data_IF_106450267235
#
_entry.id   IF_106450267235
#
_cell.length_a   1.000
_cell.length_b   1.000
_cell.length_c   1.000
_cell.angle_alpha   90.00
_cell.angle_beta   90.00
_cell.angle_gamma   90.00
#
_symmetry.space_group_name_H-M   'P 1'
#
loop_
_entity.id
_entity.type
_entity.pdbx_description
1 polymer ?
#
# COMPACT_ATOMS: atom_id res chain seq x y z
N UNK A 1 -4.26 -13.51 -15.82
CA UNK A 1 -3.50 -12.31 -16.17
C UNK A 1 -1.97 -12.58 -16.52
N UNK A 2 -2.13 -11.81 -17.70
CA UNK A 2 -0.42 -12.00 -18.27
C UNK A 2 0.12 -11.38 -18.06
N UNK A 3 -0.50 -9.72 -18.10
CA UNK A 3 0.21 -8.12 -18.24
C UNK A 3 -0.26 -7.42 -17.67
N UNK A 4 0.37 -7.01 -16.56
CA UNK A 4 0.22 -5.71 -15.54
C UNK A 4 0.62 -4.64 -16.59
N UNK A 5 0.05 -3.29 -16.34
CA UNK A 5 -0.14 -2.05 -16.87
C UNK A 5 0.15 -0.86 -15.53
N UNK A 6 1.25 -0.06 -16.18
CA UNK A 6 1.56 1.16 -14.92
C UNK A 6 1.36 2.00 -15.16
N UNK A 7 0.12 2.77 -15.27
CA UNK A 7 -0.92 4.19 -15.30
C UNK A 7 0.16 5.02 -14.46
N UNK A 8 0.74 6.45 -15.33
CA UNK A 8 1.62 7.50 -14.17
C UNK A 8 1.22 7.82 -13.18
N UNK A 9 -0.47 7.83 -13.16
CA UNK A 9 -1.13 8.60 -11.77
C UNK A 9 -0.62 7.44 -10.72
N UNK A 10 -1.38 5.81 -10.95
CA UNK A 10 -0.88 5.20 -10.57
C UNK A 10 0.10 4.83 -10.13
N UNK A 11 1.25 5.36 -10.66
CA UNK A 11 3.01 4.70 -10.19
C UNK A 11 3.17 6.17 -9.12
N UNK A 12 2.75 7.22 -10.16
CA UNK A 12 2.99 8.68 -8.79
C UNK A 12 2.13 8.31 -7.38
N UNK A 13 0.84 7.59 -7.12
CA UNK A 13 0.50 7.61 -6.08
C UNK A 13 0.49 6.38 -5.19
N UNK A 14 1.55 5.63 -5.73
CA UNK A 14 1.99 4.48 -4.79
C UNK A 14 3.37 4.83 -4.37
N UNK A 15 3.85 6.09 -4.86
CA UNK A 15 5.51 6.74 -4.36
C UNK A 15 5.10 6.67 -2.94
N UNK A 16 4.28 7.22 -2.12
CA UNK A 16 3.91 7.16 -0.65
C UNK A 16 4.30 6.29 -0.05
N UNK A 17 4.63 4.85 -0.67
CA UNK A 17 5.19 3.50 0.23
C UNK A 17 6.24 3.16 -0.58
N UNK A 18 6.96 3.62 -0.97
CA UNK A 18 8.93 3.78 -1.09
C UNK A 18 9.76 4.88 -0.53
N UNK A 19 10.59 4.15 0.30
CA UNK A 19 11.76 4.87 0.75
C UNK A 19 12.70 5.90 0.06
N UNK A 20 12.90 5.13 -1.16
CA UNK A 20 12.93 5.74 -2.88
C UNK A 20 12.84 5.10 -4.07
N UNK A 21 12.95 5.82 -4.68
CA UNK A 21 12.32 5.98 -6.21
C UNK A 21 13.88 5.52 -7.75
N UNK A 22 13.61 4.43 -7.95
CA UNK A 22 14.15 4.01 -9.05
C UNK A 22 14.30 5.40 -10.52
N UNK A 23 15.45 5.44 -10.90
CA UNK A 23 15.92 6.74 -11.60
C UNK A 23 15.06 7.01 -12.86
N UNK A 24 14.69 5.38 -13.61
CA UNK A 24 14.09 5.05 -14.63
C UNK A 24 12.70 5.46 -14.25
N UNK A 25 11.72 5.33 -13.43
CA UNK A 25 10.63 5.75 -12.97
C UNK A 25 10.14 7.33 -12.42
N UNK A 26 11.54 7.77 -12.15
CA UNK A 26 11.40 9.10 -12.18
C UNK A 26 11.53 9.77 -13.48
N UNK A 27 12.42 9.33 -14.23
CA UNK A 27 12.63 9.88 -15.71
C UNK A 27 11.01 9.89 -16.29
N UNK A 28 10.29 8.20 -15.85
CA UNK A 28 9.14 8.41 -16.53
C UNK A 28 7.95 9.28 -16.48
N UNK A 29 7.91 9.64 -14.67
CA UNK A 29 7.25 10.18 -14.42
C UNK A 29 7.31 11.70 -14.72
N UNK A 30 8.67 12.42 -14.88
CA UNK A 30 9.21 13.46 -16.00
C UNK A 30 8.36 13.56 -17.10
N UNK A 31 8.86 12.71 -18.04
CA UNK A 31 8.16 12.50 -19.08
C UNK A 31 6.80 12.66 -19.56
N UNK A 32 5.75 11.91 -18.11
CA UNK A 32 4.32 12.84 -18.13
C UNK A 32 4.00 14.27 -17.49
N UNK A 33 4.99 14.94 -17.17
CA UNK A 33 4.95 16.18 -16.48
C UNK A 33 4.85 16.35 -15.28
N UNK A 34 5.16 15.19 -14.02
CA UNK A 34 5.32 15.76 -12.49
C UNK A 34 6.89 16.29 -12.74
N UNK A 35 6.96 17.21 -11.74
CA UNK A 35 8.08 17.51 -11.51
C UNK A 35 8.86 16.91 -9.81
N UNK A 36 10.13 17.50 -9.66
CA UNK A 36 10.91 16.88 -8.64
C UNK A 36 10.42 16.86 -7.30
N UNK A 37 9.41 18.48 -7.12
CA UNK A 37 9.07 18.92 -6.12
C UNK A 37 7.89 17.53 -5.23
N UNK A 38 6.97 17.74 -6.51
CA UNK A 38 6.07 17.06 -5.90
C UNK A 38 6.23 15.28 -6.06
N UNK A 39 7.22 14.79 -7.01
CA UNK A 39 7.74 13.39 -6.35
C UNK A 39 8.20 13.13 -5.70
N UNK A 40 9.21 14.07 -4.96
CA UNK A 40 10.02 13.62 -3.48
C UNK A 40 8.83 14.13 -2.38
N UNK A 41 7.69 15.46 -2.66
CA UNK A 41 6.83 15.60 -1.66
C UNK A 41 5.93 13.92 -1.53
N UNK A 42 5.60 13.62 -2.59
CA UNK A 42 5.02 12.25 -2.46
C UNK A 42 6.02 11.05 -1.72
N UNK A 43 6.99 10.77 -2.14
CA UNK A 43 7.89 10.19 -1.52
C UNK A 43 7.79 10.35 0.48
N UNK A 44 7.91 11.48 0.70
CA UNK A 44 8.29 12.03 1.88
C UNK A 44 6.91 11.99 3.00
N UNK A 45 5.56 11.30 2.01
CA UNK A 45 4.44 11.03 2.71
C UNK A 45 4.39 9.89 3.44
N UNK A 46 4.06 9.95 4.82
CA UNK A 46 3.58 9.66 5.63
C UNK A 46 2.61 7.90 4.86
N UNK A 47 3.34 6.83 5.36
CA UNK A 47 2.59 5.43 4.97
C UNK A 47 4.08 4.22 5.20
N UNK A 48 2.56 3.51 5.08
CA UNK A 48 3.93 2.31 4.75
C UNK A 48 4.61 2.28 3.96
N UNK A 49 6.02 1.52 4.30
CA UNK A 49 6.96 1.58 3.00
C UNK A 49 7.99 0.82 2.87
N UNK A 50 8.35 0.48 1.59
CA UNK A 50 8.93 -0.77 1.22
C UNK A 50 10.54 -0.51 1.43
N UNK A 51 10.60 -1.66 1.99
CA UNK A 51 12.62 -0.86 1.83
C UNK A 51 13.17 -0.77 0.75
N UNK A 52 14.30 -0.05 0.57
CA UNK A 52 15.48 -0.02 -0.54
C UNK A 52 15.87 -1.17 -0.73
N UNK A 53 16.21 -2.42 -0.09
CA UNK A 53 16.61 -3.60 -0.47
C UNK A 53 15.50 -4.61 -0.98
N UNK A 54 14.86 -4.20 -0.62
CA UNK A 54 13.25 -4.87 -1.37
C UNK A 54 12.96 -4.72 -2.88
N UNK A 55 12.32 -3.34 -2.98
CA UNK A 55 12.58 -2.35 -3.92
C UNK A 55 12.10 -0.55 -4.25
N UNK A 56 12.18 -0.54 -5.33
CA UNK A 56 12.40 1.08 -5.53
C UNK A 56 11.22 2.04 -6.35
N UNK A 57 10.41 0.49 -7.22
CA UNK A 57 9.37 0.90 -7.77
C UNK A 57 8.57 0.32 -7.59
N UNK A 58 7.21 0.38 -8.15
CA UNK A 58 6.32 -0.76 -8.38
C UNK A 58 5.86 -1.70 -9.41
N UNK A 59 7.10 -1.46 -10.55
CA UNK A 59 7.01 -2.19 -11.08
C UNK A 59 8.32 -3.58 -11.06
N UNK A 60 9.37 -3.05 -9.90
CA UNK A 60 10.28 -4.21 -9.30
C UNK A 60 9.55 -5.21 -8.20
N UNK A 61 8.73 -4.44 -7.21
CA UNK A 61 7.55 -5.08 -6.55
C UNK A 61 6.75 -6.02 -7.23
N UNK A 62 6.24 -5.97 -8.31
CA UNK A 62 5.08 -6.51 -9.14
C UNK A 62 6.12 -7.53 -10.05
N UNK A 63 6.99 -7.31 -10.60
CA UNK A 63 8.05 -8.72 -11.09
C UNK A 63 8.85 -9.45 -9.91
N UNK A 64 8.87 -9.04 -8.89
CA UNK A 64 9.12 -10.19 -7.65
C UNK A 64 7.80 -11.02 -7.11
N UNK A 65 6.67 -10.49 -6.92
CA UNK A 65 5.89 -10.54 -6.60
C UNK A 65 5.45 -11.87 -7.79
N UNK A 66 5.39 -11.87 -9.26
CA UNK A 66 5.14 -12.45 -10.41
C UNK A 66 6.06 -14.24 -10.11
N UNK A 67 7.32 -13.09 -9.59
CA UNK A 67 8.74 -14.46 -9.70
C UNK A 67 8.12 -15.55 -8.47
N UNK A 68 7.91 -14.74 -7.60
CA UNK A 68 7.60 -15.53 -6.05
C UNK A 68 6.16 -16.49 -6.23
N UNK A 69 5.07 -15.69 -6.66
CA UNK A 69 3.76 -16.41 -6.80
C UNK A 69 2.77 -16.27 -8.14
N UNK A 70 3.81 -16.61 -9.07
CA UNK A 70 3.11 -16.88 -10.16
C UNK A 70 1.70 -17.39 -9.95
N UNK A 71 1.53 -18.63 -9.65
CA UNK A 71 0.12 -18.84 -9.65
C UNK A 71 -1.50 -17.89 -8.97
N UNK A 72 -0.65 -17.27 -7.81
CA UNK A 72 -2.11 -16.01 -7.35
C UNK A 72 -2.08 -14.92 -8.62
N UNK A 73 -1.62 -14.79 -9.60
CA UNK A 73 -1.89 -14.24 -11.19
C UNK A 73 -2.87 -15.09 -11.83
N UNK A 74 -2.36 -16.28 -11.70
CA UNK A 74 -2.81 -17.37 -12.76
C UNK A 74 -4.80 -17.51 -12.31
N UNK A 75 -4.94 -17.45 -10.91
CA UNK A 75 -6.13 -17.41 -10.23
C UNK A 75 -6.74 -16.47 -9.67
N UNK A 76 -6.14 -15.34 -9.87
CA UNK A 76 -6.58 -13.78 -9.79
C UNK A 76 -8.31 -13.44 -10.55
N UNK A 77 -8.91 -13.02 -9.21
CA UNK A 77 -10.59 -12.72 -9.35
C UNK A 77 -10.70 -11.55 -9.22
N UNK A 78 -11.70 -11.17 -9.77
CA UNK A 78 -12.17 -10.03 -9.91
C UNK A 78 -13.11 -9.92 -7.89
N UNK A 79 -13.19 -8.98 -7.42
CA UNK A 79 -14.01 -8.60 -6.52
C UNK A 79 -15.28 -7.50 -6.92
N UNK A 80 -16.57 -7.97 -6.23
CA UNK A 80 -17.48 -7.16 -6.94
C UNK A 80 -17.55 -5.69 -6.87
N UNK A 81 -16.91 -4.93 -6.72
CA UNK A 81 -16.57 -3.70 -7.33
C UNK A 81 -15.39 -3.36 -8.10
N UNK A 82 -15.46 -4.88 -9.17
CA UNK A 82 -13.90 -4.74 -10.51
C UNK A 82 -12.66 -4.39 -10.23
N UNK A 83 -12.28 -4.25 -8.80
CA UNK A 83 -10.89 -4.74 -8.53
C UNK A 83 -10.35 -5.98 -8.69
N UNK A 84 -8.95 -6.58 -8.43
CA UNK A 84 -8.40 -7.23 -8.56
C UNK A 84 -7.46 -7.14 -7.00
N UNK A 85 -7.68 -8.09 -5.96
CA UNK A 85 -6.99 -7.37 -4.81
C UNK A 85 -6.04 -8.88 -4.81
N UNK A 86 -4.59 -8.60 -4.62
CA UNK A 86 -3.85 -9.65 -3.89
C UNK A 86 -2.93 -9.76 -2.94
N UNK A 87 -2.51 -10.53 -1.71
CA UNK A 87 -2.74 -10.47 -0.82
C UNK A 87 -1.27 -11.17 -0.62
N UNK A 88 -0.04 -11.09 -0.59
CA UNK A 88 1.19 -11.88 -0.28
C UNK A 88 1.90 -11.64 0.85
N UNK A 89 2.11 -12.91 1.28
CA UNK A 89 3.17 -13.39 2.51
C UNK A 89 4.83 -13.40 2.02
N UNK A 90 5.53 -12.01 1.34
CA UNK A 90 7.01 -12.64 1.29
C UNK A 90 7.82 -13.38 1.69
N UNK A 91 7.49 -13.69 2.97
CA UNK A 91 8.00 -14.43 3.93
C UNK A 91 10.01 -14.32 4.72
N UNK A 92 10.31 -13.00 3.89
CA UNK A 92 10.83 -11.78 4.65
C UNK A 92 10.62 -10.28 5.10
N UNK A 93 11.00 -9.69 5.04
CA UNK A 93 10.54 -8.54 5.86
C UNK A 93 11.03 -7.57 4.73
N UNK A 94 9.53 -6.75 4.23
CA UNK A 94 10.22 -6.29 2.87
C UNK A 94 9.54 -4.48 3.23
N UNK A 95 9.31 -4.35 4.05
CA UNK A 95 8.73 -2.88 4.45
C UNK A 95 8.56 -2.57 5.95
N UNK A 96 7.76 -1.50 6.23
CA UNK A 96 7.22 -0.91 6.92
C UNK A 96 5.87 -0.63 7.17
N UNK A 97 4.70 -1.41 8.10
CA UNK A 97 3.66 -0.75 8.26
C UNK A 97 3.07 0.69 9.21
N UNK A 98 2.26 1.27 8.87
CA UNK A 98 1.57 2.05 9.68
C UNK A 98 0.35 2.28 10.10
N UNK A 99 -0.37 1.10 10.22
CA UNK A 99 -1.25 0.36 11.26
C UNK A 99 -0.96 -0.77 11.92
N UNK A 100 -1.10 -0.70 12.96
CA UNK A 100 -0.92 -1.64 14.10
C UNK A 100 -2.22 -2.16 14.82
N UNK A 101 -2.49 -3.18 15.18
CA UNK A 101 -3.57 -4.03 15.63
C UNK A 101 -2.98 -3.74 17.39
N UNK A 102 -4.17 -3.06 18.00
CA UNK A 102 -4.12 -2.60 19.71
C UNK A 102 -3.12 -3.74 20.38
N UNK A 103 -3.16 -4.89 20.15
CA UNK A 103 -2.85 -6.04 20.84
C UNK A 103 -1.58 -6.00 20.76
N UNK A 104 -0.93 -6.07 19.91
CA UNK A 104 1.16 -5.94 19.32
C UNK A 104 0.91 -4.74 20.20
N UNK A 105 0.61 -3.85 20.64
CA UNK A 105 1.13 -2.69 21.25
C UNK A 105 1.87 -3.25 22.50
N UNK A 106 3.23 -2.30 23.50
CA UNK A 106 3.48 -2.81 24.33
C UNK A 106 2.90 -1.15 25.34
N UNK A 107 3.05 -1.70 26.56
CA UNK A 107 1.67 -1.24 27.88
C UNK A 107 2.57 0.60 27.41
N UNK A 108 3.68 0.88 27.57
CA UNK A 108 3.94 2.15 27.24
C UNK A 108 3.12 2.95 25.93
N UNK A 109 2.96 2.19 25.14
CA UNK A 109 2.60 2.92 23.85
C UNK A 109 1.02 2.87 23.98
N UNK A 110 0.28 1.71 24.27
CA UNK A 110 -0.98 1.80 24.81
C UNK A 110 -1.51 3.59 24.96
N UNK A 111 -0.62 3.73 26.82
CA UNK A 111 -1.09 5.21 27.20
C UNK A 111 -0.74 6.53 26.26
N UNK A 112 -0.20 6.11 24.44
CA UNK A 112 -0.43 6.61 23.88
C UNK A 112 -1.22 7.00 22.96
N UNK A 113 -2.11 6.08 23.36
CA UNK A 113 -3.56 6.05 22.56
C UNK A 113 -4.40 7.36 22.37
N UNK A 114 -4.35 7.92 21.33
CA UNK A 114 -5.64 8.98 21.47
C UNK A 114 -6.54 9.23 20.24
N UNK A 115 -7.70 9.62 20.09
CA UNK A 115 -8.58 10.19 18.76
C UNK A 115 -8.33 11.46 18.42
N UNK A 116 -7.26 11.42 16.77
CA UNK A 116 -7.49 12.28 16.42
C UNK A 116 -8.14 12.88 15.01
N UNK A 117 -8.88 13.97 15.04
CA UNK A 117 -9.21 14.23 13.38
C UNK A 117 -8.65 14.30 12.43
N UNK A 118 -8.85 13.47 11.30
CA UNK A 118 -7.92 13.35 10.10
C UNK A 118 -8.68 13.53 9.01
N UNK A 119 -8.44 14.65 7.88
CA UNK A 119 -9.59 14.43 6.75
C UNK A 119 -11.44 14.93 7.04
N UNK A 120 -11.63 14.95 8.62
CA UNK A 120 -13.43 15.24 9.12
C UNK A 120 -12.93 13.98 9.79
N UNK A 121 -12.49 13.00 10.07
CA UNK A 121 -12.69 11.92 10.58
C UNK A 121 -12.18 11.34 11.52
N UNK A 122 -12.77 11.24 12.83
CA UNK A 122 -12.11 10.68 14.13
C UNK A 122 -11.62 9.21 14.20
N UNK A 123 -10.09 8.88 14.36
CA UNK A 123 -9.19 8.03 14.03
C UNK A 123 -8.44 7.41 15.69
N UNK A 124 -8.28 6.70 15.49
CA UNK A 124 -7.24 5.99 16.70
C UNK A 124 -5.88 6.40 16.15
N UNK A 125 -5.08 6.56 17.23
CA UNK A 125 -3.66 6.92 16.62
C UNK A 125 -3.15 6.73 18.18
N UNK A 126 -1.90 5.78 17.83
CA UNK A 126 -0.84 5.28 18.80
C UNK A 126 0.58 6.27 18.31
N UNK A 127 1.21 6.78 19.00
CA UNK A 127 2.91 7.35 19.21
C UNK A 127 4.04 5.96 19.68
N UNK A 128 4.58 5.65 18.38
CA UNK A 128 5.61 4.29 18.45
C UNK A 128 7.14 4.99 18.22
N UNK A 129 8.26 4.71 18.83
CA UNK A 129 9.48 5.08 18.20
C UNK A 129 9.77 3.71 17.11
N UNK A 130 9.37 3.15 17.46
CA UNK A 130 9.50 1.40 16.58
C UNK A 130 9.46 1.40 15.53
N UNK A 131 10.12 0.72 14.69
CA UNK A 131 10.17 0.08 13.13
C UNK A 131 9.06 -0.93 13.45
N UNK A 132 8.06 -0.89 12.38
CA UNK A 132 7.60 -1.82 12.63
C UNK A 132 7.31 -2.24 11.15
N UNK A 133 8.60 -3.44 11.31
CA UNK A 133 8.60 -4.12 9.65
C UNK A 133 7.41 -5.42 9.17
N UNK A 134 7.03 -5.61 8.44
CA UNK A 134 6.16 -6.39 7.45
C UNK A 134 6.57 -7.20 6.48
N UNK A 135 6.01 -8.38 6.30
CA UNK A 135 6.30 -9.39 5.41
C UNK A 135 5.00 -9.10 4.47
N UNK A 136 3.96 -8.32 4.64
CA UNK A 136 2.94 -8.28 3.73
C UNK A 136 3.07 -7.49 2.78
N UNK A 137 2.55 -7.86 1.53
CA UNK A 137 1.82 -7.17 0.49
C UNK A 137 0.95 -6.89 -0.36
N UNK A 138 0.55 -6.22 -0.39
CA UNK A 138 -0.88 -6.19 -1.16
C UNK A 138 -0.86 -4.91 -2.70
N UNK A 139 -1.35 -6.04 -3.56
CA UNK A 139 -1.24 -5.47 -4.87
C UNK A 139 -2.64 -5.48 -4.65
N UNK A 140 -3.25 -3.81 -5.56
CA UNK A 140 -4.57 -3.74 -5.99
C UNK A 140 -4.54 -3.64 -7.35
N UNK A 141 -5.43 -3.96 -8.25
CA UNK A 141 -5.16 -4.05 -10.36
C UNK A 141 -7.06 -3.79 -10.39
N UNK A 142 -7.24 -2.90 -11.73
CA UNK A 142 -8.12 -2.77 -11.83
C UNK A 142 -8.37 -4.06 -13.33
N UNK A 143 -9.57 -4.59 -13.74
CA UNK A 143 -9.26 -5.15 -15.24
C UNK A 143 -10.02 -4.21 -16.00
N UNK A 144 -10.28 -4.23 -17.21
CA UNK A 144 -11.14 -3.56 -17.80
C UNK A 144 -12.22 -4.64 -18.40
N UNK A 145 -13.33 -4.29 -19.04
CA UNK A 145 -14.38 -5.21 -18.93
C UNK A 145 -14.18 -5.57 -20.62
N UNK A 146 -13.61 -7.31 -21.03
CA UNK A 146 -13.46 -7.37 -22.27
C UNK A 146 -12.04 -7.98 -22.11
N UNK A 147 -11.28 -7.58 -21.27
CA UNK A 147 -9.44 -8.27 -21.27
C UNK A 147 -9.17 -8.17 -20.00
N UNK A 148 -9.61 -9.27 -19.64
CA UNK A 148 -9.08 -9.81 -18.23
C UNK A 148 -7.99 -10.31 -17.84
N UNK A 149 -7.19 -10.59 -19.09
CA UNK A 149 -5.42 -10.86 -18.88
C UNK A 149 -5.14 -9.63 -18.93
N UNK A 150 -4.98 -8.63 -19.18
CA UNK A 150 -4.54 -7.41 -18.69
C UNK A 150 -4.82 -6.37 -17.17
N UNK A 151 -4.33 -6.67 -16.60
CA UNK A 151 -4.49 -5.43 -14.99
C UNK A 151 -3.49 -4.24 -15.25
N UNK A 152 -4.31 -3.43 -14.32
CA UNK A 152 -4.11 -1.99 -14.55
C UNK A 152 -3.69 -1.82 -13.10
N UNK A 153 -2.69 -1.25 -12.75
CA UNK A 153 -2.04 -0.78 -11.40
C UNK A 153 -2.99 0.59 -10.61
N UNK A 154 -3.45 0.28 -9.80
CA UNK A 154 -4.48 0.90 -8.32
C UNK A 154 -3.67 1.66 -7.20
N UNK A 155 -3.28 0.57 -6.86
CA UNK A 155 -2.30 0.59 -5.61
C UNK A 155 -1.73 -0.26 -5.57
N UNK A 156 -0.62 -0.35 -4.72
CA UNK A 156 0.58 -1.44 -4.07
C UNK A 156 1.10 -1.01 -3.03
N UNK A 157 1.06 -1.47 -1.88
CA UNK A 157 1.82 -1.14 -0.30
C UNK A 157 2.35 -2.25 0.69
N UNK A 158 3.33 -2.30 1.12
CA UNK A 158 3.70 -3.33 2.32
C UNK A 158 2.70 -2.86 3.30
N UNK A 159 2.29 -4.05 4.19
CA UNK A 159 1.34 -3.64 5.32
C UNK A 159 -0.06 -5.25 5.01
N UNK A 160 -0.78 -5.14 5.99
CA UNK A 160 -2.00 -5.83 5.93
C UNK A 160 -2.89 -5.12 4.84
N UNK A 161 -3.91 -5.46 4.27
CA UNK A 161 -5.33 -4.84 3.44
C UNK A 161 -5.91 -4.33 4.46
N UNK A 162 -6.08 -3.01 4.94
CA UNK A 162 -6.86 -1.78 5.88
C UNK A 162 -8.18 -1.41 4.69
N UNK A 163 -9.48 -2.30 5.56
CA UNK A 163 -10.69 -1.33 4.32
C UNK A 163 -10.50 0.10 5.08
N UNK A 164 -11.74 0.48 3.59
CA UNK A 164 -12.09 2.03 4.09
C UNK A 164 -12.30 2.59 5.20
N UNK A 165 -12.11 3.61 5.82
CA UNK A 165 -12.67 4.13 6.96
C UNK A 165 -14.07 4.03 6.99
N UNK A 166 -14.74 4.01 5.61
CA UNK A 166 -16.27 3.65 6.16
C UNK A 166 -16.65 3.03 5.21
N UNK A 167 -17.47 2.03 5.65
CA UNK A 167 -18.35 1.37 4.71
C UNK A 167 -19.29 1.75 4.31
N UNK A 168 -19.66 1.34 2.88
CA UNK A 168 -20.96 2.32 2.13
C UNK A 168 -22.15 2.61 2.98
N UNK A 169 -22.16 1.73 3.75
CA UNK A 169 -23.38 1.29 4.50
C UNK A 169 -23.46 2.67 5.82
N UNK A 170 -22.45 2.63 5.94
CA UNK A 170 -22.01 4.42 7.19
C UNK A 170 -21.70 3.83 8.22
N UNK A 171 -20.49 4.56 9.11
CA UNK A 171 -20.24 3.94 10.62
C UNK A 171 -18.37 3.38 9.85
N UNK A 172 -17.51 3.66 11.05
CA UNK A 172 -16.50 3.06 11.20
C UNK A 172 -16.46 1.53 11.18
N UNK A 173 -15.80 0.93 9.82
CA UNK A 173 -15.33 -0.31 9.61
C UNK A 173 -15.37 -1.34 11.24
N UNK A 174 -15.30 -2.33 11.65
CA UNK A 174 -15.08 -3.17 12.82
C UNK A 174 -13.57 -3.12 12.93
N UNK A 175 -12.47 -3.20 11.87
CA UNK A 175 -11.72 -3.14 11.82
C UNK A 175 -10.61 -1.67 12.52
N UNK A 176 -11.08 -0.99 12.28
CA UNK A 176 -11.11 0.12 12.88
C UNK A 176 -11.04 0.35 14.29
N UNK A 177 -11.76 -0.18 14.93
CA UNK A 177 -11.98 -0.02 16.52
C UNK A 177 -10.63 -0.90 16.75
N UNK A 178 -10.15 -1.72 16.45
CA UNK A 178 -9.20 -2.61 17.07
C UNK A 178 -7.16 -2.16 16.36
N UNK A 179 -7.47 -1.32 14.99
CA UNK A 179 -6.26 -0.82 14.18
C UNK A 179 -5.93 0.85 14.72
N UNK A 180 -4.89 0.67 14.94
CA UNK A 180 -4.20 2.47 15.30
C UNK A 180 -3.46 2.98 14.34
N UNK A 181 -3.28 4.04 13.21
CA UNK A 181 -2.23 4.38 12.53
C UNK A 181 -1.33 4.73 13.49
N UNK A 182 0.01 4.65 13.56
CA UNK A 182 0.93 5.35 14.04
C UNK A 182 1.32 6.83 13.77
N UNK A 183 1.70 7.36 14.62
CA UNK A 183 1.85 8.80 14.77
C UNK A 183 3.35 8.95 14.22
#
# INVERSE_FOLDING_TARGET
>A
MKKILFDENAVYHTLTHFEALDDKVRAQLHSAGFDDESIDAQLRAAGSKFFVSFARSPQMVVEKLIGMFPRRFEHASVDVDGRVRLSFDCKENIGTQKIIDETELMVEERLTIREEKRGGYCVRTVQTDRMIPTRICQLILTINDGDVETGYLCSLFPGELAPPLFSPEGGLDPYWKTHLFIR
#
